data_IF_465305424302
#
_entry.id   IF_465305424302
#
_cell.length_a   1.000
_cell.length_b   1.000
_cell.length_c   1.000
_cell.angle_alpha   90.00
_cell.angle_beta   90.00
_cell.angle_gamma   90.00
#
_symmetry.space_group_name_H-M   'P 1'
#
loop_
_entity.id
_entity.type
_entity.pdbx_description
1 polymer ?
#
# COMPACT_ATOMS: atom_id res chain seq x y z
N UNK A 1 40.31 -26.33 16.94
CA UNK A 1 40.10 -27.39 15.98
C UNK A 1 40.60 -28.32 16.51
N UNK A 2 42.35 -28.51 16.94
CA UNK A 2 42.42 -29.67 17.19
C UNK A 2 41.66 -30.34 18.65
N UNK A 3 40.70 -29.73 19.50
CA UNK A 3 40.49 -30.84 20.31
C UNK A 3 39.37 -32.01 19.62
N UNK A 4 38.71 -31.67 18.75
CA UNK A 4 37.31 -32.35 18.07
C UNK A 4 37.87 -33.22 17.14
N UNK A 5 39.34 -33.05 16.51
CA UNK A 5 39.90 -34.55 15.83
C UNK A 5 40.03 -34.94 16.91
N UNK A 6 41.16 -35.02 17.92
CA UNK A 6 41.27 -35.47 19.19
C UNK A 6 39.98 -36.60 19.83
N UNK A 7 39.27 -35.72 19.84
CA UNK A 7 38.19 -36.74 20.64
C UNK A 7 37.87 -37.45 19.25
N UNK A 8 37.99 -37.02 18.15
CA UNK A 8 37.76 -38.26 17.37
C UNK A 8 38.54 -39.67 16.90
N UNK A 9 39.93 -39.15 17.29
CA UNK A 9 40.60 -40.23 17.28
C UNK A 9 40.75 -41.39 18.38
N UNK A 10 40.06 -40.54 19.53
CA UNK A 10 40.31 -41.71 21.19
C UNK A 10 38.67 -42.27 20.75
N UNK A 11 37.40 -42.16 19.73
CA UNK A 11 36.12 -42.52 19.38
C UNK A 11 36.62 -43.98 19.04
N UNK A 12 36.29 -45.07 20.03
CA UNK A 12 36.00 -46.44 19.16
C UNK A 12 34.82 -46.36 18.70
N UNK A 13 34.31 -46.61 17.61
CA UNK A 13 32.56 -47.11 17.17
C UNK A 13 32.52 -48.49 17.30
N UNK A 14 31.54 -49.07 18.05
CA UNK A 14 31.03 -50.54 17.98
C UNK A 14 30.42 -50.65 16.86
N UNK A 15 30.25 -52.31 16.46
CA UNK A 15 29.25 -52.23 15.28
C UNK A 15 27.63 -52.23 15.60
N UNK A 16 27.04 -52.05 16.55
CA UNK A 16 25.92 -51.52 16.97
C UNK A 16 25.12 -49.84 16.62
N UNK A 17 26.42 -49.45 16.56
CA UNK A 17 26.50 -47.60 16.25
C UNK A 17 26.23 -47.43 14.62
N UNK A 18 26.73 -48.38 14.21
CA UNK A 18 27.30 -48.28 12.95
C UNK A 18 26.10 -48.70 12.21
N UNK A 19 25.49 -49.64 12.68
CA UNK A 19 23.83 -50.38 12.20
C UNK A 19 22.36 -48.87 12.27
N UNK A 20 22.98 -48.57 13.57
CA UNK A 20 22.20 -47.71 13.93
C UNK A 20 22.86 -45.79 12.84
N UNK A 21 23.44 -45.89 12.49
CA UNK A 21 23.69 -44.73 11.29
C UNK A 21 23.45 -45.19 9.95
N UNK A 22 23.12 -46.43 9.50
CA UNK A 22 22.51 -46.56 8.63
C UNK A 22 20.82 -46.56 8.36
N UNK A 23 20.31 -47.13 9.67
CA UNK A 23 19.03 -46.89 9.91
C UNK A 23 18.71 -45.59 10.01
N UNK A 24 19.39 -44.03 10.47
CA UNK A 24 19.55 -42.99 10.28
C UNK A 24 19.31 -42.23 9.14
N UNK A 25 20.56 -42.79 8.36
CA UNK A 25 20.84 -42.73 6.69
C UNK A 25 19.54 -42.88 6.55
N UNK A 26 18.43 -43.59 6.51
CA UNK A 26 17.13 -43.71 6.01
C UNK A 26 16.10 -42.46 5.61
N UNK A 27 16.24 -41.71 7.30
CA UNK A 27 15.84 -40.24 6.93
C UNK A 27 16.32 -39.36 6.72
N UNK A 28 17.58 -38.78 6.47
CA UNK A 28 18.40 -38.63 5.72
C UNK A 28 18.06 -38.35 4.08
N UNK A 29 17.99 -39.49 4.08
CA UNK A 29 17.75 -39.84 2.36
C UNK A 29 16.19 -39.65 1.77
N UNK A 30 15.11 -39.26 2.48
CA UNK A 30 13.80 -38.43 2.61
C UNK A 30 14.25 -37.04 2.23
N UNK A 31 15.32 -36.53 2.65
CA UNK A 31 15.78 -34.61 2.44
C UNK A 31 15.92 -34.49 0.81
N UNK A 32 17.25 -35.57 0.91
CA UNK A 32 17.57 -35.90 -0.59
C UNK A 32 16.70 -36.00 -1.27
N UNK A 33 15.79 -36.97 -1.43
CA UNK A 33 15.19 -37.49 -2.04
C UNK A 33 14.36 -35.86 -2.43
N UNK A 34 13.34 -35.36 -1.31
CA UNK A 34 12.96 -33.53 -1.90
C UNK A 34 13.52 -32.65 -2.82
N UNK A 35 14.65 -32.60 -2.28
CA UNK A 35 15.95 -31.58 -2.55
C UNK A 35 16.11 -31.78 -4.44
N UNK A 36 16.53 -33.27 -4.19
CA UNK A 36 16.94 -33.28 -5.52
C UNK A 36 15.61 -33.30 -6.61
N UNK A 37 14.40 -33.74 -6.30
CA UNK A 37 13.11 -33.99 -7.03
C UNK A 37 12.54 -32.51 -7.32
N UNK A 38 12.56 -31.94 -5.93
CA UNK A 38 11.83 -30.95 -6.22
C UNK A 38 12.13 -29.23 -6.43
N UNK A 39 13.26 -29.16 -5.80
CA UNK A 39 14.18 -27.75 -5.69
C UNK A 39 15.27 -28.14 -7.10
N UNK A 40 15.79 -29.45 -7.31
CA UNK A 40 16.55 -29.51 -8.68
C UNK A 40 16.47 -29.86 -9.85
N UNK A 41 14.96 -30.31 -10.24
CA UNK A 41 14.20 -30.96 -11.19
C UNK A 41 14.34 -32.38 -11.55
N UNK A 42 15.59 -33.01 -11.14
CA UNK A 42 16.16 -34.33 -11.44
C UNK A 42 15.27 -35.28 -11.62
N UNK A 43 15.49 -36.08 -12.41
CA UNK A 43 14.42 -37.33 -12.62
C UNK A 43 14.86 -38.82 -12.74
N UNK A 44 14.91 -38.88 -11.40
CA UNK A 44 15.13 -40.37 -11.00
C UNK A 44 14.42 -41.20 -10.07
N UNK A 45 14.79 -42.51 -9.82
CA UNK A 45 14.09 -43.06 -8.94
C UNK A 45 13.63 -42.66 -7.33
N UNK A 46 12.32 -43.15 -6.90
CA UNK A 46 12.47 -42.08 -5.44
C UNK A 46 13.13 -42.96 -4.15
N UNK A 47 13.47 -44.65 -4.61
CA UNK A 47 13.86 -45.66 -3.50
C UNK A 47 16.15 -45.14 -3.89
N UNK A 48 16.40 -44.62 -4.68
CA UNK A 48 17.81 -44.51 -4.71
C UNK A 48 18.33 -43.94 -3.70
N UNK A 49 18.16 -42.96 -2.65
CA UNK A 49 18.77 -42.61 -1.78
C UNK A 49 18.87 -43.22 -0.22
N UNK A 50 17.11 -43.63 -0.38
CA UNK A 50 17.20 -45.05 0.36
C UNK A 50 17.81 -46.27 0.59
N UNK A 51 18.52 -46.76 -0.55
CA UNK A 51 19.46 -47.73 -0.85
C UNK A 51 20.87 -47.23 -0.35
N UNK A 52 20.57 -46.15 -1.29
CA UNK A 52 22.32 -45.22 -1.57
C UNK A 52 23.07 -44.86 -0.16
N UNK A 53 22.34 -44.31 0.54
CA UNK A 53 22.76 -43.45 1.92
C UNK A 53 23.29 -44.81 3.16
N UNK A 54 22.33 -46.03 3.54
CA UNK A 54 22.58 -46.59 4.06
C UNK A 54 23.99 -47.50 3.33
N UNK A 55 24.25 -47.88 2.28
CA UNK A 55 25.07 -48.86 1.81
C UNK A 55 26.44 -47.89 1.51
N UNK A 56 26.48 -46.70 2.04
CA UNK A 56 28.02 -45.87 1.38
C UNK A 56 28.52 -45.83 2.90
N UNK A 57 27.60 -45.70 3.93
CA UNK A 57 28.31 -45.64 5.78
C UNK A 57 28.10 -47.42 6.00
N UNK A 58 27.69 -47.96 5.05
CA UNK A 58 28.37 -49.77 5.56
C UNK A 58 29.23 -49.79 4.51
N UNK A 59 29.86 -49.63 3.67
CA UNK A 59 30.84 -50.00 2.79
C UNK A 59 31.86 -49.20 3.04
N UNK A 60 31.69 -47.85 3.91
CA UNK A 60 32.93 -46.90 4.66
C UNK A 60 33.14 -47.80 6.17
N UNK A 61 32.38 -48.21 6.64
CA UNK A 61 32.69 -49.45 8.12
C UNK A 61 33.60 -50.42 7.86
N UNK A 62 33.59 -51.40 6.36
CA UNK A 62 33.99 -52.29 6.22
C UNK A 62 35.85 -51.70 6.35
N UNK A 63 35.79 -50.58 5.64
CA UNK A 63 36.93 -50.21 5.33
C UNK A 63 37.46 -49.35 6.75
N UNK A 64 37.11 -48.54 7.22
CA UNK A 64 37.54 -48.53 8.71
C UNK A 64 36.41 -47.95 9.55
N UNK A 65 35.62 -48.12 10.36
CA UNK A 65 35.10 -48.07 11.74
C UNK A 65 34.84 -46.50 11.91
N UNK A 66 35.79 -45.90 11.81
CA UNK A 66 35.83 -44.20 12.44
C UNK A 66 35.36 -43.42 10.96
N UNK A 67 35.67 -44.08 9.84
CA UNK A 67 35.26 -43.37 8.44
C UNK A 67 33.14 -43.58 8.43
N UNK A 68 32.74 -44.42 9.09
CA UNK A 68 31.49 -44.61 9.29
C UNK A 68 31.02 -43.57 9.27
N UNK A 69 31.38 -42.91 10.67
CA UNK A 69 31.09 -41.73 11.48
C UNK A 69 31.25 -40.18 10.58
N UNK A 70 32.31 -39.88 9.98
CA UNK A 70 32.78 -38.96 8.93
C UNK A 70 31.85 -39.03 7.61
N UNK A 71 31.25 -40.13 7.04
CA UNK A 71 30.36 -40.43 6.23
C UNK A 71 29.04 -40.41 6.78
N UNK A 72 28.22 -40.48 7.79
CA UNK A 72 26.89 -39.96 8.14
C UNK A 72 27.16 -38.06 8.44
N UNK A 73 28.16 -37.93 9.11
CA UNK A 73 27.77 -36.27 9.09
C UNK A 73 28.39 -35.76 7.94
N UNK A 74 29.08 -36.11 6.96
CA UNK A 74 28.90 -35.56 5.36
C UNK A 74 27.34 -35.64 4.71
N UNK A 75 26.77 -37.05 5.37
CA UNK A 75 25.82 -37.19 4.58
C UNK A 75 24.15 -35.82 5.24
N UNK A 76 25.04 -35.66 6.56
CA UNK A 76 23.52 -34.69 7.08
C UNK A 76 24.42 -33.25 6.98
N UNK A 77 25.22 -32.85 6.24
CA UNK A 77 25.74 -31.22 5.92
C UNK A 77 25.38 -31.52 4.42
N UNK A 78 25.41 -32.50 3.82
CA UNK A 78 24.98 -32.38 2.05
C UNK A 78 23.39 -31.57 2.29
N UNK A 79 22.62 -32.60 2.86
CA UNK A 79 21.50 -31.91 3.00
C UNK A 79 21.27 -30.21 3.03
N UNK A 80 21.84 -29.63 3.98
CA UNK A 80 21.62 -28.46 4.46
C UNK A 80 22.42 -27.89 2.55
N UNK A 81 23.70 -28.05 2.38
CA UNK A 81 24.27 -27.60 1.33
C UNK A 81 22.89 -27.71 0.17
N UNK A 82 22.82 -28.93 -0.22
CA UNK A 82 21.88 -28.83 -1.38
C UNK A 82 20.72 -28.12 -1.41
N UNK A 83 20.04 -28.13 -0.53
CA UNK A 83 18.83 -27.29 -0.07
C UNK A 83 19.33 -25.90 0.04
N UNK A 84 20.37 -25.34 -0.19
CA UNK A 84 20.68 -23.85 -0.32
C UNK A 84 20.72 -23.45 -1.58
N UNK A 85 21.58 -24.23 -2.54
CA UNK A 85 21.78 -24.27 -3.96
C UNK A 85 20.63 -24.52 -4.69
N UNK A 86 19.79 -25.76 -4.07
CA UNK A 86 18.19 -26.12 -4.42
C UNK A 86 17.40 -24.87 -4.77
N UNK A 87 17.51 -23.94 -3.53
CA UNK A 87 16.63 -22.92 -3.43
C UNK A 87 17.07 -21.51 -3.91
N UNK A 88 18.40 -21.28 -4.67
CA UNK A 88 18.80 -20.23 -5.28
C UNK A 88 18.50 -20.84 -6.82
N UNK A 89 18.75 -22.06 -7.05
CA UNK A 89 18.32 -22.51 -8.50
C UNK A 89 17.32 -22.49 -8.76
N UNK A 90 16.12 -22.67 -7.62
CA UNK A 90 14.84 -22.59 -8.36
C UNK A 90 14.33 -21.02 -8.01
N UNK A 91 14.85 -20.76 -7.25
CA UNK A 91 14.28 -18.72 -7.16
C UNK A 91 15.13 -18.40 -8.91
N UNK A 92 15.89 -18.48 -8.97
CA UNK A 92 16.50 -17.86 -10.24
C UNK A 92 15.58 -18.55 -11.48
N UNK A 93 15.31 -19.46 -11.43
CA UNK A 93 14.57 -20.53 -12.78
C UNK A 93 12.90 -19.84 -12.51
N UNK A 94 12.14 -20.08 -11.61
CA UNK A 94 11.13 -19.29 -11.36
C UNK A 94 10.95 -17.96 -11.65
N UNK A 95 12.49 -16.79 -11.19
CA UNK A 95 12.11 -15.84 -11.64
C UNK A 95 12.46 -15.44 -13.27
N UNK A 96 13.61 -16.52 -13.70
CA UNK A 96 13.33 -16.21 -15.13
C UNK A 96 11.99 -16.69 -16.17
N UNK A 97 11.05 -17.77 -15.39
CA UNK A 97 9.78 -17.82 -16.29
C UNK A 97 8.73 -17.18 -15.55
N UNK A 98 9.10 -16.24 -14.86
CA UNK A 98 7.72 -15.23 -14.25
C UNK A 98 8.06 -13.95 -15.21
N UNK A 99 9.45 -13.98 -15.23
CA UNK A 99 10.06 -12.87 -16.42
C UNK A 99 9.43 -13.42 -18.04
N UNK A 100 9.63 -14.52 -18.46
CA UNK A 100 9.33 -14.71 -20.03
C UNK A 100 7.84 -14.44 -19.80
N UNK A 101 7.19 -15.20 -18.73
CA UNK A 101 5.27 -14.96 -18.94
C UNK A 101 4.97 -13.59 -19.04
N UNK A 102 5.86 -12.82 -18.35
CA UNK A 102 5.26 -11.34 -18.25
C UNK A 102 5.68 -10.68 -19.82
N UNK A 103 6.96 -11.15 -20.25
CA UNK A 103 7.71 -10.21 -21.36
C UNK A 103 6.51 -10.89 -22.81
N UNK A 104 6.08 -12.13 -22.56
CA UNK A 104 5.06 -12.73 -23.64
C UNK A 104 3.70 -11.54 -23.34
N UNK A 105 3.08 -11.33 -21.78
CA UNK A 105 2.06 -11.20 -22.23
C UNK A 105 2.51 -8.98 -22.11
N UNK A 106 3.47 -8.67 -22.22
CA UNK A 106 3.25 -7.39 -22.34
C UNK A 106 3.57 -6.81 -23.19
N UNK A 107 4.35 -8.46 -24.51
CA UNK A 107 4.34 -8.30 -25.65
C UNK A 107 2.67 -8.09 -26.36
N UNK A 108 1.84 -9.38 -25.92
CA UNK A 108 0.28 -9.65 -26.24
C UNK A 108 -0.16 -8.33 -26.33
N UNK A 109 0.16 -6.98 -25.53
CA UNK A 109 -1.01 -6.04 -24.85
C UNK A 109 -0.32 -4.99 -25.29
N UNK A 110 0.95 -4.68 -26.09
CA UNK A 110 1.69 -3.48 -26.46
C UNK A 110 2.17 -2.99 -24.66
N UNK A 111 1.97 -3.65 -23.82
CA UNK A 111 2.34 -2.74 -22.61
C UNK A 111 3.66 -2.60 -22.32
N UNK A 112 4.08 -0.78 -22.40
CA UNK A 112 4.99 -0.31 -22.17
C UNK A 112 5.97 -0.60 -20.72
N UNK A 113 7.22 -0.94 -20.25
CA UNK A 113 7.59 -1.09 -18.96
C UNK A 113 7.59 -0.69 -18.16
N UNK A 114 7.55 -0.17 -16.77
CA UNK A 114 7.35 0.12 -16.09
C UNK A 114 8.21 1.23 -16.23
N UNK A 115 9.12 2.49 -15.99
CA UNK A 115 10.42 3.17 -16.00
C UNK A 115 10.77 2.46 -14.67
N UNK A 116 12.48 2.86 -14.77
CA UNK A 116 13.21 2.21 -13.46
C UNK A 116 13.10 2.87 -12.23
N UNK A 117 13.38 4.35 -13.03
CA UNK A 117 13.11 5.40 -12.17
C UNK A 117 12.35 5.44 -10.88
N UNK A 118 10.72 5.07 -11.61
CA UNK A 118 9.51 5.18 -10.70
C UNK A 118 9.77 3.90 -9.55
N UNK A 119 10.54 2.29 -9.74
CA UNK A 119 10.88 2.00 -8.29
C UNK A 119 11.83 2.46 -7.72
N UNK A 120 13.14 3.37 -8.30
CA UNK A 120 13.94 3.87 -7.31
C UNK A 120 13.20 4.75 -6.74
N UNK A 121 12.35 5.29 -7.02
CA UNK A 121 11.78 6.73 -6.15
C UNK A 121 10.57 5.95 -5.38
N UNK A 122 10.11 4.52 -5.38
CA UNK A 122 9.52 3.97 -4.18
C UNK A 122 10.13 3.64 -2.92
N UNK A 123 11.29 3.06 -3.93
CA UNK A 123 12.38 2.70 -2.41
C UNK A 123 13.01 3.72 -1.61
N UNK A 124 13.65 4.72 -2.01
CA UNK A 124 13.48 6.32 -1.30
C UNK A 124 12.82 6.38 -0.52
N UNK A 125 11.25 6.71 -1.19
CA UNK A 125 10.49 7.31 -0.25
C UNK A 125 10.10 5.94 1.41
N UNK A 126 10.31 4.78 0.66
CA UNK A 126 9.91 4.13 1.90
C UNK A 126 11.29 4.16 2.91
N UNK A 127 12.54 4.29 2.41
CA UNK A 127 14.31 4.66 2.92
C UNK A 127 13.73 5.71 3.87
N UNK A 128 13.24 6.20 2.99
CA UNK A 128 13.11 7.94 3.83
C UNK A 128 11.92 8.27 4.99
N UNK A 129 10.73 7.32 5.02
CA UNK A 129 9.97 6.92 5.90
C UNK A 129 10.42 6.17 6.99
N UNK A 130 10.98 5.12 7.01
CA UNK A 130 11.86 4.59 8.12
C UNK A 130 13.03 5.00 8.92
N UNK A 131 13.60 6.05 7.69
CA UNK A 131 14.87 7.17 8.47
C UNK A 131 13.70 8.10 9.40
N UNK A 132 12.70 8.73 8.97
CA UNK A 132 12.10 9.59 10.11
C UNK A 132 11.34 8.65 10.98
N UNK A 133 11.06 7.44 10.95
CA UNK A 133 10.70 6.34 12.04
C UNK A 133 11.65 6.12 12.73
N UNK A 134 12.48 5.95 12.82
CA UNK A 134 13.41 5.94 13.51
C UNK A 134 14.46 7.14 14.19
N UNK A 135 14.18 8.61 13.84
CA UNK A 135 14.18 9.46 14.51
C UNK A 135 13.59 10.11 15.39
N UNK A 136 12.09 10.09 14.77
CA UNK A 136 10.58 11.06 15.52
C UNK A 136 10.19 9.83 16.66
N UNK A 137 10.39 8.70 15.97
CA UNK A 137 8.85 7.41 16.42
C UNK A 137 7.64 7.55 16.11
N UNK A 138 6.65 7.31 16.73
CA UNK A 138 5.88 7.27 16.71
C UNK A 138 5.25 8.66 16.01
N UNK A 139 5.75 9.61 16.28
CA UNK A 139 5.48 11.18 15.84
C UNK A 139 5.43 10.92 14.19
N UNK A 140 5.82 9.95 13.60
CA UNK A 140 6.39 9.71 11.93
C UNK A 140 4.53 9.12 11.52
N UNK A 141 4.49 8.58 11.87
CA UNK A 141 2.81 8.26 11.65
C UNK A 141 1.65 9.37 11.65
N UNK A 142 1.83 10.48 12.74
CA UNK A 142 1.33 11.64 12.27
C UNK A 142 1.43 12.57 11.10
N UNK A 143 2.53 13.10 10.73
CA UNK A 143 3.03 13.27 9.94
C UNK A 143 2.45 12.83 8.29
N UNK A 144 2.79 11.60 8.32
CA UNK A 144 1.93 10.92 7.39
C UNK A 144 0.47 10.90 6.81
N UNK A 145 0.17 11.07 8.08
CA UNK A 145 -1.95 11.02 7.95
C UNK A 145 -2.03 12.46 7.88
N UNK A 146 -1.26 13.53 7.52
CA UNK A 146 -1.04 15.19 7.52
C UNK A 146 -0.98 15.08 6.28
N UNK A 147 0.13 14.74 5.74
CA UNK A 147 1.03 14.49 4.26
C UNK A 147 -0.02 13.88 3.28
N UNK A 148 -1.08 12.53 3.74
CA UNK A 148 -1.30 11.92 2.59
C UNK A 148 -2.53 12.81 2.34
N UNK A 149 -3.78 12.89 2.81
CA UNK A 149 -4.67 14.06 2.45
C UNK A 149 -4.16 15.26 1.75
N UNK A 150 -2.64 15.79 2.33
CA UNK A 150 -2.78 17.49 1.50
C UNK A 150 -2.36 16.88 0.07
N UNK A 151 -1.22 15.83 -0.39
CA UNK A 151 -1.14 15.18 -1.62
C UNK A 151 -2.07 14.89 -2.60
N UNK A 152 -2.96 14.20 -1.90
CA UNK A 152 -4.23 13.89 -2.77
C UNK A 152 -5.36 15.30 -3.45
N UNK A 153 -4.65 15.99 -2.79
CA UNK A 153 -5.22 17.33 -2.95
C UNK A 153 -4.72 18.01 -4.11
N UNK A 154 -3.91 18.13 -4.12
CA UNK A 154 -2.56 18.70 -5.59
C UNK A 154 -2.57 17.96 -6.61
N UNK A 155 -2.36 16.37 -6.48
CA UNK A 155 -2.63 15.46 -7.40
C UNK A 155 -3.89 15.16 -8.08
N UNK A 156 -5.19 15.20 -8.21
CA UNK A 156 -6.48 15.37 -8.63
C UNK A 156 -6.15 14.07 -9.92
N UNK A 157 -6.98 12.77 -10.19
CA UNK A 157 -7.03 11.96 -10.97
C UNK A 157 -7.98 12.30 -11.54
N UNK A 158 -7.81 11.45 -12.97
CA UNK A 158 -9.16 12.37 -13.99
C UNK A 158 -10.30 12.19 -13.78
N UNK A 159 -11.05 11.08 -12.61
CA UNK A 159 -12.44 10.85 -12.05
C UNK A 159 -12.21 12.29 -11.10
N UNK A 160 -11.63 12.89 -10.65
CA UNK A 160 -11.59 13.31 -9.55
C UNK A 160 -11.90 15.35 -10.42
N UNK A 161 -11.15 15.37 -11.81
CA UNK A 161 -11.25 16.23 -12.77
C UNK A 161 -12.80 16.56 -13.57
N UNK A 162 -13.47 14.91 -13.74
CA UNK A 162 -14.74 15.17 -14.09
C UNK A 162 -15.27 15.52 -13.21
N UNK A 163 -15.91 14.98 -11.79
CA UNK A 163 -16.59 15.50 -10.36
C UNK A 163 -16.01 16.58 -10.13
N UNK A 164 -14.94 17.16 -10.78
CA UNK A 164 -14.85 18.71 -10.01
C UNK A 164 -15.91 19.86 -11.21
N UNK A 165 -15.83 19.47 -12.14
CA UNK A 165 -16.36 20.43 -13.29
C UNK A 165 -18.08 19.59 -13.27
N UNK A 166 -18.18 18.87 -13.04
CA UNK A 166 -19.55 18.22 -13.19
C UNK A 166 -20.41 18.86 -11.24
N UNK A 167 -19.61 19.50 -10.57
CA UNK A 167 -20.15 20.26 -9.92
C UNK A 167 -20.23 21.62 -9.72
N UNK A 168 -19.56 22.50 -10.95
CA UNK A 168 -19.75 23.39 -11.18
C UNK A 168 -20.47 24.13 -12.96
N UNK A 169 -20.86 22.98 -13.20
CA UNK A 169 -21.45 23.37 -14.87
C UNK A 169 -23.02 23.04 -14.71
N UNK A 170 -24.06 23.76 -14.93
CA UNK A 170 -25.26 23.31 -14.69
C UNK A 170 -24.86 22.23 -16.43
N UNK A 171 -25.89 21.26 -16.23
CA UNK A 171 -26.38 20.50 -17.37
C UNK A 171 -27.26 21.54 -18.49
N UNK A 172 -26.49 21.62 -19.47
CA UNK A 172 -27.26 22.44 -20.83
C UNK A 172 -27.86 21.27 -21.84
N UNK A 173 -29.06 22.13 -22.35
CA UNK A 173 -30.34 21.11 -23.05
C UNK A 173 -29.18 20.65 -24.74
N UNK A 174 -28.89 20.08 -25.42
CA UNK A 174 -27.97 19.55 -26.93
C UNK A 174 -28.41 20.72 -27.82
N UNK A 175 -30.00 21.22 -28.04
CA UNK A 175 -30.34 22.35 -28.53
C UNK A 175 -29.65 23.76 -28.69
N UNK A 176 -29.41 24.14 -27.27
CA UNK A 176 -29.16 25.15 -26.71
C UNK A 176 -27.49 25.00 -26.06
N UNK A 177 -26.48 24.17 -26.51
CA UNK A 177 -25.44 23.73 -25.56
C UNK A 177 -24.47 25.41 -26.28
N UNK A 178 -23.94 26.10 -25.22
CA UNK A 178 -22.75 27.07 -25.72
C UNK A 178 -21.53 26.40 -25.91
N UNK A 179 -20.57 26.86 -26.90
CA UNK A 179 -19.48 26.94 -27.51
C UNK A 179 -19.00 26.75 -26.28
N UNK A 180 -17.70 25.68 -26.53
CA UNK A 180 -16.79 25.51 -25.03
C UNK A 180 -16.96 24.34 -24.36
N UNK A 181 -16.49 24.71 -22.98
CA UNK A 181 -16.36 23.37 -21.80
C UNK A 181 -18.02 23.23 -21.47
N UNK A 182 -18.63 22.03 -21.56
CA UNK A 182 -20.18 21.97 -21.39
C UNK A 182 -20.84 20.80 -20.55
N UNK A 183 -21.65 20.56 -19.82
CA UNK A 183 -22.08 19.38 -19.16
C UNK A 183 -23.86 18.99 -19.99
N UNK A 184 -23.86 17.80 -20.81
CA UNK A 184 -25.26 17.74 -21.54
C UNK A 184 -25.12 16.12 -20.87
N UNK A 185 -26.49 15.92 -21.02
CA UNK A 185 -27.29 14.56 -20.41
C UNK A 185 -28.38 14.20 -22.06
N UNK A 186 -28.26 12.80 -21.69
CA UNK A 186 -29.03 12.56 -23.02
C UNK A 186 -29.33 10.54 -23.39
N UNK A 187 -29.64 10.52 -23.74
CA UNK A 187 -29.49 8.55 -24.15
C UNK A 187 -28.55 8.68 -25.48
N UNK A 188 -27.98 7.23 -25.56
CA UNK A 188 -26.95 7.28 -26.20
C UNK A 188 -27.56 6.31 -27.62
N UNK A 189 -26.79 6.84 -28.98
CA UNK A 189 -27.25 6.26 -30.12
C UNK A 189 -26.24 5.69 -30.85
N UNK A 190 -26.22 4.81 -31.14
CA UNK A 190 -24.67 3.61 -31.77
C UNK A 190 -25.09 4.69 -33.27
N UNK A 191 -23.66 5.24 -34.14
CA UNK A 191 -23.73 4.78 -35.58
C UNK A 191 -23.22 3.64 -35.91
N UNK A 192 -21.68 3.55 -35.42
CA UNK A 192 -21.37 2.32 -35.79
C UNK A 192 -20.81 1.17 -34.64
N UNK A 193 -20.78 0.10 -34.61
CA UNK A 193 -20.79 -0.65 -33.43
C UNK A 193 -19.26 -1.47 -32.92
N UNK A 194 -18.60 -1.37 -32.20
CA UNK A 194 -17.74 -1.89 -31.82
C UNK A 194 -17.47 -3.20 -31.36
N UNK A 195 -16.88 -4.29 -31.45
CA UNK A 195 -17.04 -5.48 -31.04
C UNK A 195 -16.15 -5.64 -29.53
N UNK A 196 -16.75 -5.31 -28.64
CA UNK A 196 -16.19 -6.03 -27.36
C UNK A 196 -15.32 -7.28 -27.42
N UNK A 197 -14.42 -7.58 -26.52
CA UNK A 197 -12.99 -8.30 -26.40
C UNK A 197 -14.13 -9.31 -25.63
N UNK A 198 -15.01 -9.34 -24.48
CA UNK A 198 -15.54 -10.54 -23.90
C UNK A 198 -16.67 -11.04 -24.64
N UNK A 199 -16.91 -12.25 -24.93
CA UNK A 199 -18.06 -12.33 -25.77
C UNK A 199 -18.59 -11.64 -26.93
N UNK A 200 -17.93 -11.29 -27.75
CA UNK A 200 -17.85 -10.40 -28.59
C UNK A 200 -19.14 -9.66 -28.91
N UNK A 201 -20.17 -8.73 -27.96
CA UNK A 201 -20.93 -8.07 -27.84
C UNK A 201 -20.99 -7.09 -28.81
N UNK A 202 -22.01 -6.73 -29.58
CA UNK A 202 -21.90 -5.03 -30.34
C UNK A 202 -22.28 -4.21 -29.12
N UNK A 203 -21.16 -3.33 -29.67
CA UNK A 203 -21.78 -1.86 -28.57
C UNK A 203 -21.06 -0.57 -29.01
N UNK A 204 -21.21 0.88 -28.38
CA UNK A 204 -20.58 2.16 -28.68
C UNK A 204 -19.29 2.35 -28.08
N UNK A 205 -18.76 1.77 -27.30
CA UNK A 205 -17.32 1.48 -26.90
C UNK A 205 -17.39 0.73 -25.47
N UNK A 206 -16.33 0.34 -25.28
CA UNK A 206 -15.73 -0.83 -23.86
C UNK A 206 -14.22 -0.44 -23.44
N UNK A 207 -14.75 -0.24 -22.07
CA UNK A 207 -13.16 -0.04 -21.64
C UNK A 207 -12.86 -1.75 -20.74
N UNK A 208 -11.61 -2.47 -21.31
CA UNK A 208 -11.32 -3.73 -20.91
C UNK A 208 -10.02 -3.66 -20.05
N UNK A 209 -10.00 -4.31 -19.24
CA UNK A 209 -9.52 -4.28 -18.17
C UNK A 209 -8.99 -5.70 -17.63
N UNK A 210 -7.36 -5.95 -17.50
CA UNK A 210 -6.83 -7.11 -17.05
C UNK A 210 -6.28 -6.88 -15.34
N UNK A 211 -6.25 -7.63 -14.78
CA UNK A 211 -5.82 -7.58 -13.43
C UNK A 211 -4.97 -9.07 -12.80
N UNK A 212 -3.82 -8.60 -12.03
CA UNK A 212 -3.47 -9.89 -11.63
C UNK A 212 -4.18 -9.83 -10.32
N UNK A 213 -4.23 -11.54 -10.23
CA UNK A 213 -4.88 -11.72 -8.77
C UNK A 213 -3.27 -12.17 -7.57
N UNK A 214 -3.89 -11.74 -6.15
CA UNK A 214 -3.02 -11.92 -5.16
C UNK A 214 -3.34 -12.36 -4.16
N UNK A 215 -3.48 -13.42 -3.30
CA UNK A 215 -4.13 -14.12 -2.62
C UNK A 215 -3.35 -14.25 -1.44
N UNK A 216 -3.52 -13.38 -0.31
CA UNK A 216 -3.02 -13.58 0.99
C UNK A 216 -3.07 -15.23 1.73
N UNK A 217 -2.53 -14.97 3.30
CA UNK A 217 -2.38 -16.17 3.71
C UNK A 217 -3.90 -16.56 4.16
N UNK A 218 -5.03 -15.69 4.27
CA UNK A 218 -5.87 -15.02 4.75
C UNK A 218 -6.98 -15.58 3.79
N UNK A 219 -6.61 -16.17 2.32
CA UNK A 219 -7.50 -16.16 0.88
C UNK A 219 -8.68 -14.55 0.84
N UNK A 220 -7.74 -13.58 1.39
CA UNK A 220 -8.25 -12.24 1.10
C UNK A 220 -7.07 -11.74 -0.11
N UNK A 221 -7.74 -11.72 -1.48
CA UNK A 221 -7.64 -11.85 -2.80
C UNK A 221 -7.28 -10.07 -2.82
N UNK A 222 -5.80 -9.62 -3.68
CA UNK A 222 -6.32 -8.05 -3.78
C UNK A 222 -5.88 -8.03 -5.31
N UNK A 223 -6.28 -6.99 -6.68
CA UNK A 223 -6.05 -7.18 -7.49
C UNK A 223 -5.20 -6.03 -7.79
N UNK A 224 -4.54 -6.07 -9.18
CA UNK A 224 -3.35 -5.12 -9.74
C UNK A 224 -3.57 -5.03 -11.15
N UNK A 225 -4.35 -4.20 -11.81
CA UNK A 225 -4.60 -3.51 -12.65
C UNK A 225 -3.24 -3.90 -13.74
N UNK A 226 -3.05 -4.88 -14.40
CA UNK A 226 -1.89 -4.92 -15.86
C UNK A 226 -1.89 -4.38 -16.98
N UNK A 227 -2.99 -4.28 -17.65
CA UNK A 227 -3.54 -3.65 -18.46
C UNK A 227 -5.08 -2.67 -18.53
N UNK A 228 -5.14 -2.00 -19.44
CA UNK A 228 -6.05 -1.36 -19.61
C UNK A 228 -6.62 -0.82 -20.93
N UNK A 229 -7.49 -0.82 -21.66
CA UNK A 229 -8.12 -0.36 -22.62
C UNK A 229 -9.06 0.26 -22.97
N UNK A 230 -9.17 1.19 -23.64
CA UNK A 230 -10.29 2.27 -24.09
C UNK A 230 -10.62 2.66 -25.77
N UNK A 231 -11.37 1.54 -26.12
CA UNK A 231 -12.12 1.64 -27.26
C UNK A 231 -13.53 2.25 -27.78
N UNK A 232 -13.82 3.30 -27.97
CA UNK A 232 -15.29 3.84 -28.31
C UNK A 232 -15.00 4.60 -30.38
N UNK A 233 -15.95 4.25 -30.41
CA UNK A 233 -16.36 4.79 -31.66
C UNK A 233 -17.20 6.18 -31.90
N UNK A 234 -17.43 7.15 -32.56
CA UNK A 234 -18.03 7.82 -32.78
C UNK A 234 -19.56 7.79 -32.63
N UNK A 235 -20.18 8.36 -31.91
CA UNK A 235 -21.79 8.41 -31.45
C UNK A 235 -22.53 9.09 -31.47
N UNK A 236 -23.68 9.14 -31.27
CA UNK A 236 -25.09 10.40 -31.11
C UNK A 236 -25.44 10.39 -29.42
N UNK A 237 -25.93 11.61 -29.12
CA UNK A 237 -26.34 11.56 -27.69
C UNK A 237 -27.40 12.68 -28.23
N UNK A 238 -28.37 12.07 -27.27
CA UNK A 238 -29.81 12.25 -27.69
C UNK A 238 -31.09 12.68 -26.23
N UNK A 239 -31.35 14.34 -26.51
CA UNK A 239 -32.21 14.94 -25.20
C UNK A 239 -33.34 15.02 -26.16
N UNK A 240 -34.33 15.80 -24.97
CA UNK A 240 -35.99 16.17 -25.62
C UNK A 240 -35.32 16.91 -26.84
N UNK A 241 -34.63 17.63 -26.58
CA UNK A 241 -34.25 19.18 -27.79
C UNK A 241 -33.57 18.52 -28.83
N UNK A 242 -32.95 17.61 -28.90
CA UNK A 242 -31.55 17.81 -30.27
C UNK A 242 -30.96 16.33 -29.82
N UNK A 243 -30.04 15.88 -30.87
CA UNK A 243 -29.63 15.29 -31.15
C UNK A 243 -27.75 15.72 -31.34
N UNK A 244 -26.84 15.31 -30.47
CA UNK A 244 -25.27 16.24 -30.78
C UNK A 244 -24.34 14.89 -31.17
N UNK A 245 -23.20 14.88 -32.30
CA UNK A 245 -22.35 13.75 -32.24
C UNK A 245 -21.01 14.30 -31.57
N UNK A 246 -20.55 12.76 -30.69
CA UNK A 246 -19.51 12.28 -29.55
C UNK A 246 -18.44 12.27 -30.46
N UNK A 247 -16.83 12.64 -30.83
CA UNK A 247 -16.12 12.51 -30.89
C UNK A 247 -15.74 11.68 -29.45
N UNK A 248 -14.87 10.45 -29.84
CA UNK A 248 -14.88 9.93 -28.45
C UNK A 248 -13.22 9.84 -28.03
N UNK A 249 -12.51 10.34 -29.02
CA UNK A 249 -11.02 10.89 -29.20
C UNK A 249 -10.74 11.05 -27.43
N UNK A 250 -10.05 10.24 -26.18
CA UNK A 250 -10.06 10.59 -25.44
C UNK A 250 -11.00 10.31 -23.88
N UNK A 251 -11.74 9.67 -24.66
CA UNK A 251 -13.04 10.02 -23.43
C UNK A 251 -13.22 8.39 -22.42
N UNK A 252 -13.03 9.17 -21.42
CA UNK A 252 -13.30 8.27 -20.32
C UNK A 252 -14.03 7.65 -19.51
N UNK A 253 -14.01 6.69 -19.04
CA UNK A 253 -15.57 5.93 -18.38
C UNK A 253 -15.18 5.90 -17.12
N UNK A 254 -16.32 6.75 -16.42
CA UNK A 254 -16.19 6.85 -15.26
C UNK A 254 -17.55 6.50 -14.71
N UNK A 255 -17.65 5.46 -13.84
CA UNK A 255 -18.35 4.66 -12.77
C UNK A 255 -19.62 3.65 -13.94
N UNK A 256 -19.22 3.67 -15.47
CA UNK A 256 -19.79 2.70 -16.36
C UNK A 256 -20.06 1.46 -15.56
N UNK A 257 -21.26 0.43 -15.74
CA UNK A 257 -20.85 -0.83 -15.33
C UNK A 257 -20.12 -1.43 -15.73
N UNK A 258 -19.82 -3.30 -14.78
CA UNK A 258 -19.71 -3.98 -15.77
C UNK A 258 -20.64 -4.79 -16.16
N UNK A 259 -20.18 -5.48 -17.19
CA UNK A 259 -20.88 -6.38 -18.26
C UNK A 259 -20.56 -7.45 -18.01
N UNK A 260 -19.26 -7.95 -17.63
CA UNK A 260 -19.00 -8.72 -17.99
C UNK A 260 -17.68 -9.33 -17.18
N UNK A 261 -17.47 -10.36 -16.70
CA UNK A 261 -16.10 -10.74 -16.14
C UNK A 261 -15.73 -12.24 -15.92
N UNK A 262 -14.62 -12.33 -16.21
CA UNK A 262 -13.76 -14.24 -15.82
C UNK A 262 -12.15 -13.76 -15.13
N UNK A 263 -12.36 -15.34 -14.55
CA UNK A 263 -10.54 -15.82 -14.13
C UNK A 263 -10.24 -16.13 -15.36
N UNK A 264 -8.91 -16.93 -15.64
CA UNK A 264 -7.94 -17.88 -16.01
C UNK A 264 -6.35 -16.99 -15.55
N UNK A 265 -6.05 -18.38 -15.12
CA UNK A 265 -4.48 -18.28 -15.25
C UNK A 265 -4.27 -17.36 -13.89
N UNK A 266 -4.17 -16.99 -12.93
CA UNK A 266 -4.20 -15.84 -11.92
C UNK A 266 -4.49 -14.62 -12.38
N UNK A 267 -4.94 -14.43 -13.36
CA UNK A 267 -5.68 -13.21 -13.83
C UNK A 267 -7.33 -12.94 -13.76
N UNK A 268 -7.65 -11.65 -13.09
CA UNK A 268 -8.98 -11.23 -13.57
C UNK A 268 -9.78 -10.21 -14.89
N UNK A 269 -10.20 -11.06 -15.97
CA UNK A 269 -10.43 -10.34 -16.83
C UNK A 269 -11.78 -9.76 -16.51
N UNK A 270 -11.69 -8.07 -17.25
CA UNK A 270 -13.16 -7.14 -17.06
C UNK A 270 -13.52 -6.76 -18.31
N UNK A 271 -15.13 -6.22 -18.21
CA UNK A 271 -15.07 -5.03 -19.69
C UNK A 271 -16.55 -4.31 -18.93
N UNK A 272 -16.43 -2.81 -19.27
CA UNK A 272 -17.38 -2.58 -18.73
C UNK A 272 -18.18 -1.57 -20.15
N UNK A 273 -19.53 -1.80 -20.61
CA UNK A 273 -19.58 -0.79 -22.29
C UNK A 273 -20.62 0.12 -22.24
N UNK A 274 -20.61 0.56 -22.96
CA UNK A 274 -21.74 1.50 -23.54
C UNK A 274 -22.26 0.91 -24.57
N UNK A 275 -23.76 1.02 -24.46
CA UNK A 275 -24.78 0.39 -25.01
C UNK A 275 -25.77 1.67 -25.61
N UNK A 276 -26.47 1.55 -26.84
CA UNK A 276 -27.16 1.88 -27.01
C UNK A 276 -28.77 2.31 -26.19
N UNK A 277 -29.26 3.25 -26.45
CA UNK A 277 -30.14 3.85 -24.81
C UNK A 277 -29.87 3.68 -23.79
N UNK A 278 -28.56 3.67 -23.38
CA UNK A 278 -28.16 3.96 -21.59
C UNK A 278 -28.15 5.74 -21.94
N UNK A 279 -28.97 5.76 -20.53
CA UNK A 279 -28.55 7.18 -20.13
C UNK A 279 -27.80 7.84 -19.54
N UNK A 280 -27.14 8.83 -20.09
CA UNK A 280 -25.26 9.28 -20.02
C UNK A 280 -24.77 10.75 -19.33
N UNK A 281 -24.39 11.00 -18.83
CA UNK A 281 -23.83 12.73 -18.47
C UNK A 281 -22.43 12.69 -19.39
N UNK A 282 -22.04 13.40 -20.21
CA UNK A 282 -21.18 13.94 -20.24
C UNK A 282 -20.34 15.15 -20.43
N UNK A 283 -19.19 15.26 -20.05
CA UNK A 283 -18.10 16.66 -19.75
C UNK A 283 -17.34 16.41 -20.72
N UNK A 284 -16.94 17.87 -21.50
CA UNK A 284 -16.64 17.90 -22.22
C UNK A 284 -16.46 19.20 -22.98
N UNK A 285 -16.17 19.73 -24.49
CA UNK A 285 -16.25 20.79 -25.11
C UNK A 285 -17.00 20.31 -26.50
N UNK A 286 -17.81 21.24 -26.90
CA UNK A 286 -18.52 21.80 -27.86
C UNK A 286 -17.84 22.53 -28.74
N UNK A 287 -17.34 22.09 -30.14
CA UNK A 287 -16.81 22.39 -30.79
C UNK A 287 -17.93 22.61 -32.02
N UNK A 288 -17.41 22.88 -33.59
CA UNK A 288 -17.45 23.18 -34.88
C UNK A 288 -16.64 22.25 -35.62
N UNK A 289 -16.89 21.43 -36.40
CA UNK A 289 -16.53 20.53 -36.91
C UNK A 289 -16.05 21.49 -38.90
N UNK A 290 -15.18 20.73 -39.24
CA UNK A 290 -15.05 21.76 -41.12
C UNK A 290 -16.20 21.89 -41.33
N UNK A 291 -17.48 21.10 -41.56
CA UNK A 291 -18.67 21.36 -41.93
C UNK A 291 -19.53 21.84 -40.91
N UNK A 292 -19.59 23.02 -40.20
CA UNK A 292 -20.06 23.80 -39.28
C UNK A 292 -21.27 23.25 -38.83
N UNK A 293 -20.96 21.45 -38.69
CA UNK A 293 -21.98 21.04 -37.34
C UNK A 293 -21.11 20.93 -36.25
N UNK A 294 -22.11 21.11 -34.85
CA UNK A 294 -21.68 20.72 -33.41
C UNK A 294 -21.21 19.66 -33.04
N UNK A 295 -20.08 19.43 -32.42
CA UNK A 295 -19.64 18.38 -32.13
C UNK A 295 -19.13 18.19 -30.42
N UNK A 296 -19.61 17.13 -29.97
CA UNK A 296 -18.68 17.02 -28.40
C UNK A 296 -17.62 16.15 -28.54
N UNK A 297 -16.26 16.73 -27.44
CA UNK A 297 -15.24 16.41 -27.88
C UNK A 297 -13.98 16.38 -26.73
N UNK A 298 -12.74 16.38 -26.59
CA UNK A 298 -12.29 16.55 -25.97
C UNK A 298 -11.75 17.85 -25.57
N UNK A 299 -12.05 18.45 -24.27
CA UNK A 299 -11.46 19.40 -23.93
C UNK A 299 -9.61 19.63 -23.57
N UNK A 300 -9.06 20.53 -24.40
CA UNK A 300 -7.57 20.46 -24.35
C UNK A 300 -7.07 21.52 -23.25
N UNK A 301 -7.42 22.17 -22.99
CA UNK A 301 -7.05 22.90 -21.86
C UNK A 301 -7.05 22.82 -20.43
N UNK A 302 -8.62 22.12 -19.82
CA UNK A 302 -9.25 21.65 -18.68
C UNK A 302 -8.66 20.10 -18.77
N UNK A 303 -8.15 19.68 -19.77
CA UNK A 303 -7.57 17.78 -20.18
C UNK A 303 -8.52 17.18 -19.17
N UNK A 304 -10.24 17.03 -20.02
CA UNK A 304 -11.16 16.69 -19.05
C UNK A 304 -12.54 16.08 -20.46
N UNK A 305 -12.17 14.77 -20.64
CA UNK A 305 -13.46 14.64 -21.50
C UNK A 305 -13.88 12.60 -20.98
N UNK A 306 -15.23 12.85 -20.14
CA UNK A 306 -15.59 12.01 -19.53
C UNK A 306 -17.00 11.73 -19.63
N UNK A 307 -17.75 10.14 -19.65
CA UNK A 307 -19.01 10.14 -19.65
C UNK A 307 -19.17 8.99 -18.34
N UNK A 308 -20.10 9.27 -18.02
CA UNK A 308 -20.83 8.27 -16.73
C UNK A 308 -22.21 8.04 -16.29
N UNK A 309 -23.24 7.28 -16.03
CA UNK A 309 -24.34 7.36 -16.18
C UNK A 309 -25.42 7.98 -14.95
N UNK A 310 -25.70 8.84 -16.00
CA UNK A 310 -26.49 10.21 -14.83
C UNK A 310 -27.00 9.44 -13.31
N UNK A 311 -27.64 8.09 -13.41
CA UNK A 311 -28.20 7.80 -12.08
C UNK A 311 -27.10 7.30 -11.01
N UNK A 312 -25.94 7.19 -11.58
CA UNK A 312 -25.23 7.14 -10.51
C UNK A 312 -24.24 8.58 -10.28
N UNK A 313 -24.12 9.76 -10.97
CA UNK A 313 -23.70 10.70 -10.97
C UNK A 313 -25.10 11.41 -9.60
N UNK A 314 -26.54 11.16 -10.38
CA UNK A 314 -27.16 11.80 -9.17
C UNK A 314 -27.21 11.23 -7.65
N UNK A 315 -27.18 9.76 -7.64
CA UNK A 315 -26.78 8.93 -6.46
C UNK A 315 -25.49 9.39 -5.66
N UNK A 316 -24.55 9.95 -6.35
CA UNK A 316 -23.65 10.47 -5.47
C UNK A 316 -23.60 11.61 -5.29
N UNK A 317 -24.52 12.51 -5.47
CA UNK A 317 -24.27 13.93 -5.26
C UNK A 317 -25.45 14.00 -4.29
N UNK A 318 -26.56 13.16 -4.44
CA UNK A 318 -27.61 13.40 -3.25
C UNK A 318 -26.83 12.72 -1.94
N UNK A 319 -25.84 11.64 -1.49
CA UNK A 319 -25.27 10.97 -0.50
C UNK A 319 -23.86 12.02 -0.52
N UNK A 320 -23.42 12.61 -1.14
CA UNK A 320 -21.89 13.14 -1.21
C UNK A 320 -21.90 14.22 0.23
N UNK A 321 -22.74 15.06 0.25
CA UNK A 321 -22.57 15.78 1.95
C UNK A 321 -22.20 14.59 3.35
N UNK A 322 -22.83 13.52 2.94
CA UNK A 322 -22.82 12.83 4.17
C UNK A 322 -21.08 12.25 4.13
N UNK A 323 -21.01 11.82 2.95
CA UNK A 323 -19.23 11.32 3.18
C UNK A 323 -18.00 12.23 3.47
N UNK A 324 -18.86 13.91 3.03
CA UNK A 324 -18.03 14.84 3.42
C UNK A 324 -17.74 14.96 4.58
N UNK A 325 -18.69 15.22 5.43
CA UNK A 325 -19.15 15.03 6.60
C UNK A 325 -18.07 13.75 7.59
N UNK A 326 -18.43 12.62 7.20
CA UNK A 326 -18.12 11.50 7.45
C UNK A 326 -16.54 11.66 7.37
N UNK A 327 -16.25 11.84 6.13
CA UNK A 327 -13.94 11.98 6.06
C UNK A 327 -13.99 13.22 7.33
N UNK A 328 -14.22 14.23 7.30
CA UNK A 328 -14.10 15.33 8.31
C UNK A 328 -14.42 14.92 9.44
N UNK A 329 -14.77 14.62 10.27
CA UNK A 329 -15.33 13.40 11.72
C UNK A 329 -14.14 12.54 11.27
N UNK A 330 -14.32 11.55 10.77
CA UNK A 330 -12.66 10.64 10.75
C UNK A 330 -11.55 11.33 10.94
N UNK A 331 -10.96 12.35 10.18
CA UNK A 331 -10.02 13.03 10.74
C UNK A 331 -9.69 13.45 11.18
N UNK A 332 -10.90 14.07 12.07
CA UNK A 332 -10.60 15.04 13.67
C UNK A 332 -10.24 13.79 14.74
N UNK A 333 -11.28 12.65 14.61
CA UNK A 333 -11.18 11.45 15.44
C UNK A 333 -9.62 10.63 15.27
N UNK A 334 -9.03 10.81 14.21
CA UNK A 334 -7.88 10.31 14.30
C UNK A 334 -6.32 10.81 14.52
N UNK A 335 -6.93 12.39 14.44
CA UNK A 335 -6.04 13.52 14.95
C UNK A 335 -6.14 13.58 16.45
N UNK A 336 -7.72 13.21 17.40
CA UNK A 336 -7.67 13.12 18.50
C UNK A 336 -6.77 11.69 19.12
N UNK A 337 -6.91 10.64 18.01
CA UNK A 337 -6.79 9.31 18.28
C UNK A 337 -5.00 9.65 18.57
N UNK A 338 -4.32 10.26 17.67
CA UNK A 338 -2.64 10.13 17.24
C UNK A 338 -2.39 11.40 19.15
N UNK A 339 -2.86 12.17 19.12
CA UNK A 339 -2.81 12.91 20.40
C UNK A 339 -2.83 12.10 21.41
N UNK A 340 -3.95 10.98 21.34
CA UNK A 340 -3.83 10.26 22.51
C UNK A 340 -2.46 9.34 22.89
N UNK A 341 -2.65 9.13 21.22
CA UNK A 341 -1.45 7.75 21.62
C UNK A 341 0.09 8.70 21.87
N UNK A 342 0.59 9.51 21.26
CA UNK A 342 1.43 10.02 21.72
C UNK A 342 1.57 10.98 22.96
N UNK A 343 0.55 11.46 23.70
CA UNK A 343 0.85 11.67 25.27
C UNK A 343 1.36 10.54 26.45
N UNK A 344 2.15 10.76 26.73
CA UNK A 344 3.10 9.98 27.92
C UNK A 344 2.16 10.10 28.81
N UNK A 345 1.41 9.05 29.00
CA UNK A 345 0.34 8.48 30.27
C UNK A 345 1.29 7.41 31.74
N UNK A 346 0.83 8.10 32.60
CA UNK A 346 1.77 6.95 33.70
C UNK A 346 0.84 6.59 35.01
N UNK A 347 0.59 5.31 34.78
CA UNK A 347 -0.63 5.21 36.23
C UNK A 347 0.38 4.83 37.50
N UNK A 348 -0.04 5.52 38.35
CA UNK A 348 0.77 5.55 39.18
C UNK A 348 -0.66 5.38 40.44
N UNK A 349 -0.92 4.49 41.54
CA UNK A 349 -1.88 4.10 42.63
C UNK A 349 -2.44 4.53 42.40
N UNK A 350 -3.55 3.58 41.10
CA UNK A 350 -5.05 3.75 40.33
C UNK A 350 -5.38 5.58 39.65
N UNK A 351 -4.50 6.12 39.83
CA UNK A 351 -4.27 7.40 39.61
C UNK A 351 -3.98 7.42 37.92
N UNK A 352 -4.56 7.83 36.89
CA UNK A 352 -3.76 8.51 35.25
C UNK A 352 -3.12 9.57 35.55
N UNK A 353 -1.93 9.95 35.29
CA UNK A 353 -1.31 11.14 35.46
C UNK A 353 -0.75 11.41 33.96
N UNK A 354 -1.42 12.06 33.32
CA UNK A 354 -1.20 12.64 32.02
C UNK A 354 0.15 13.27 31.87
N UNK A 355 0.80 13.74 31.28
CA UNK A 355 2.13 14.18 31.21
C UNK A 355 1.95 15.28 29.82
N UNK A 356 2.02 15.99 30.03
CA UNK A 356 2.60 17.48 29.00
C UNK A 356 3.54 16.95 28.44
N UNK A 357 3.79 16.52 26.87
CA UNK A 357 5.12 16.38 25.95
C UNK A 357 5.81 17.54 25.63
N UNK A 358 7.00 17.25 26.69
CA UNK A 358 8.10 17.96 26.43
C UNK A 358 8.44 17.87 24.81
N UNK A 359 8.23 19.18 24.62
CA UNK A 359 8.94 19.65 23.09
C UNK A 359 10.35 20.38 23.28
N UNK A 360 11.22 19.33 23.07
CA UNK A 360 13.00 19.42 23.46
C UNK A 360 13.45 20.44 21.61
N UNK A 361 13.50 21.83 22.17
CA UNK A 361 13.99 22.61 20.85
C UNK A 361 15.10 21.86 20.31
N UNK A 362 14.66 21.35 18.64
CA UNK A 362 15.86 21.17 18.06
C UNK A 362 17.03 22.21 17.97
N UNK A 363 16.87 23.35 17.85
CA UNK A 363 17.95 24.18 17.72
C UNK A 363 18.10 24.75 19.23
N UNK A 364 19.31 23.99 19.99
CA UNK A 364 19.90 24.26 21.07
C UNK A 364 20.12 25.55 21.57
N UNK A 365 19.55 26.13 22.80
CA UNK A 365 20.24 27.29 22.75
C UNK A 365 21.06 28.26 22.73
N UNK A 366 21.55 28.95 21.21
CA UNK A 366 22.95 29.27 22.01
C UNK A 366 23.24 30.34 23.04
N UNK A 367 24.15 29.58 23.82
CA UNK A 367 25.19 30.00 24.98
C UNK A 367 25.95 31.57 24.14
N UNK A 368 25.29 32.39 24.84
CA UNK A 368 25.46 33.40 24.88
C UNK A 368 27.16 33.76 25.19
N UNK A 369 28.21 33.34 25.01
CA UNK A 369 29.53 33.23 25.66
C UNK A 369 30.04 34.64 26.48
N UNK A 370 30.98 34.66 27.25
CA UNK A 370 31.63 35.43 28.14
C UNK A 370 32.23 37.19 27.30
N UNK A 371 31.95 37.96 27.63
CA UNK A 371 32.57 39.00 27.34
C UNK A 371 32.69 39.66 28.67
N UNK A 372 34.04 39.53 29.40
CA UNK A 372 34.14 40.08 30.23
C UNK A 372 34.69 41.73 30.33
N UNK A 373 34.66 42.38 31.06
CA UNK A 373 35.49 43.61 31.14
C UNK A 373 35.32 44.43 32.37
N UNK A 374 36.29 43.89 33.80
CA UNK A 374 35.98 44.59 34.77
C UNK A 374 36.17 46.45 34.50
N UNK A 375 36.20 47.39 35.22
CA UNK A 375 36.65 49.05 35.60
C UNK A 375 35.76 49.31 37.02
N UNK A 376 36.20 49.45 38.41
CA UNK A 376 36.87 50.24 39.02
C UNK A 376 35.85 50.85 39.59
N UNK A 377 35.98 51.08 41.03
CA UNK A 377 35.91 51.75 42.10
C UNK A 377 34.68 53.21 42.27
N UNK A 378 33.97 52.63 43.88
CA UNK A 378 34.53 53.27 45.03
C UNK A 378 33.89 54.63 45.12
N UNK A 379 32.77 54.58 46.44
CA UNK A 379 32.72 55.10 47.54
C UNK A 379 32.62 56.86 47.08
N UNK A 380 31.67 57.58 47.20
CA UNK A 380 31.88 59.31 47.74
C UNK A 380 30.48 58.68 48.52
N UNK A 381 30.31 59.18 49.88
CA UNK A 381 29.40 59.56 50.38
C UNK A 381 29.10 60.87 50.89
N UNK A 382 27.66 60.92 51.10
CA UNK A 382 27.42 62.78 51.26
C UNK A 382 26.18 63.34 50.98
N UNK A 383 25.37 62.42 52.21
CA UNK A 383 24.42 62.77 52.76
C UNK A 383 22.83 63.66 51.82
N UNK A 384 21.67 62.56 51.31
CA UNK A 384 20.96 63.23 52.42
C UNK A 384 19.13 62.53 52.22
N UNK A 385 18.66 61.98 53.04
CA UNK A 385 17.31 61.35 53.68
C UNK A 385 17.07 59.93 53.11
N UNK A 386 16.48 58.77 53.76
CA UNK A 386 16.42 57.47 54.12
C UNK A 386 14.83 57.23 54.08
N UNK A 387 14.90 56.02 53.45
CA UNK A 387 12.90 55.62 53.86
C UNK A 387 12.12 55.68 52.49
N UNK A 388 11.81 54.67 51.68
CA UNK A 388 12.20 52.62 52.01
C UNK A 388 10.44 52.80 51.90
N UNK A 389 10.41 52.54 50.59
CA UNK A 389 9.27 51.19 49.80
C UNK A 389 9.53 49.98 49.33
N UNK A 390 9.55 48.95 49.30
CA UNK A 390 10.51 48.32 48.55
C UNK A 390 8.76 47.58 47.72
N UNK A 391 8.94 47.57 46.34
CA UNK A 391 8.08 46.89 45.75
C UNK A 391 8.08 45.32 45.00
N UNK A 392 7.60 44.72 46.18
CA UNK A 392 7.64 43.28 45.96
C UNK A 392 6.81 43.21 44.81
N UNK A 393 7.99 42.80 43.83
CA UNK A 393 7.46 41.75 42.59
C UNK A 393 7.02 40.42 42.74
N UNK A 394 5.73 39.84 42.86
CA UNK A 394 4.78 39.30 43.86
C UNK A 394 5.36 38.30 42.72
N UNK A 395 6.15 37.36 42.73
CA UNK A 395 6.26 35.87 41.84
C UNK A 395 5.11 35.52 41.84
N UNK A 396 4.29 35.77 40.71
CA UNK A 396 2.86 34.74 40.68
C UNK A 396 3.15 33.50 40.18
N UNK A 397 3.54 32.52 41.14
CA UNK A 397 3.41 31.04 41.33
C UNK A 397 2.00 30.77 40.03
N UNK A 398 2.22 30.17 39.27
CA UNK A 398 0.78 29.61 38.50
C UNK A 398 1.25 28.41 39.12
N UNK A 399 0.15 28.53 39.91
CA UNK A 399 -0.39 26.86 40.26
C UNK A 399 -0.57 25.84 38.83
N UNK A 400 0.70 24.89 38.59
CA UNK A 400 0.33 24.02 38.01
C UNK A 400 -0.59 23.45 37.86
N UNK A 401 -2.14 23.55 37.83
CA UNK A 401 -3.15 22.60 38.15
C UNK A 401 -2.80 21.03 36.99
N UNK A 402 -2.24 20.46 37.30
CA UNK A 402 -2.35 18.57 36.91
C UNK A 402 -4.02 18.32 36.62
N UNK A 403 -4.67 18.32 35.51
CA UNK A 403 -5.95 18.01 35.48
C UNK A 403 -5.63 16.60 35.66
N UNK A 404 -6.75 16.37 37.16
CA UNK A 404 -6.70 15.06 37.74
C UNK A 404 -7.94 14.32 37.08
N UNK A 405 -8.56 13.68 36.41
CA UNK A 405 -9.91 12.95 35.87
C UNK A 405 -9.48 11.55 37.10
N UNK A 406 -10.73 11.94 37.83
CA UNK A 406 -11.03 11.16 38.76
C UNK A 406 -12.14 9.85 37.81
N UNK A 407 -11.72 8.64 37.46
CA UNK A 407 -12.69 7.99 37.01
C UNK A 407 -13.79 7.54 38.46
N UNK A 408 -14.91 7.79 38.29
CA UNK A 408 -16.25 7.69 39.17
C UNK A 408 -16.37 5.95 39.44
N UNK A 409 -16.18 5.20 40.12
CA UNK A 409 -16.42 4.14 40.08
C UNK A 409 -17.68 4.27 41.32
N UNK A 410 -18.81 4.15 40.31
CA UNK A 410 -20.46 3.76 40.58
C UNK A 410 -21.07 2.25 40.44
N UNK A 411 -20.82 1.08 41.81
CA UNK A 411 -21.09 0.09 41.85
C UNK A 411 -21.72 0.14 43.05
N UNK A 412 -22.86 -0.32 43.41
CA UNK A 412 -23.90 -1.24 44.41
C UNK A 412 -23.44 -0.61 45.71
N UNK A 413 -24.42 0.04 45.85
CA UNK A 413 -24.97 -0.22 47.68
C UNK A 413 -26.65 0.65 48.07
N UNK A 414 -27.42 -0.33 47.49
CA UNK A 414 -28.70 0.28 47.97
C UNK A 414 -30.07 -0.84 47.98
N UNK A 415 -29.66 -2.21 48.20
CA UNK A 415 -30.32 -2.95 48.71
C UNK A 415 -30.02 -3.90 49.86
N UNK A 416 -31.25 -4.02 50.53
CA UNK A 416 -31.59 -4.83 51.83
C UNK A 416 -30.44 -4.20 52.81
N UNK A 417 -31.53 -3.41 54.04
CA UNK A 417 -31.94 -4.38 55.34
C UNK A 417 -33.06 -3.36 55.66
N UNK A 418 -33.89 -4.24 55.89
CA UNK A 418 -34.99 -3.90 57.31
C UNK A 418 -34.40 -3.55 58.63
N UNK A 419 -34.56 -2.26 58.98
CA UNK A 419 -35.50 -2.16 60.18
C UNK A 419 -36.06 -0.82 60.51
#
# INVERSE_FOLDING_TARGET
>A
MNNLLDLYIKQEIETPMVVFFMLFATGIAIFHTVIFAKLLDLKFRKWLFFVLNPILIGLSALVNKKLALIVFFLLVISVFLFAIIGAIRSGIVSARENRAKRTKFNAKYNIKPTPLWKKIVGGILALSFFFLFANIGPYALVLLFLIIPLVNLFLPGNKNKYLRYQRTLPTSKIRSVAMGLAEIEGELRMIEPVIAPIKKKECIGYEYRIEDITTDKDGKESYRTVFNETVCNPFFIEDETGSMEVNPEKIEFVWVEKDEQYRRGGKRYSQHLLKPGEQMLLIGKVSLKDNNQPVFEYENIKKVFAISPSHKITYYNTYRPLLNSFVGFTCIFAFIAAVILITPMRIEREQIIVEYPVFQNPFGDLKSEDISSDYINDETAGEIQEEGKEIEFKKTEYERNDMVIDTFTRSEELINHNK
#
